data_IF_335526131981
#
_entry.id   IF_335526131981
#
_cell.length_a   1.000
_cell.length_b   1.000
_cell.length_c   1.000
_cell.angle_alpha   90.00
_cell.angle_beta   90.00
_cell.angle_gamma   90.00
#
_symmetry.space_group_name_H-M   'P 1'
#
loop_
_entity.id
_entity.type
_entity.pdbx_description
1 polymer ?
#
# COMPACT_ATOMS: atom_id res chain seq x y z
N UNK A 1 -15.64 6.98 7.40
CA UNK A 1 -17.02 5.66 7.39
C UNK A 1 -16.26 4.45 7.74
N UNK A 2 -15.89 3.80 8.06
CA UNK A 2 -14.91 2.57 8.71
C UNK A 2 -15.46 1.81 9.84
N UNK A 3 -16.37 1.07 10.12
CA UNK A 3 -16.30 0.37 11.35
C UNK A 3 -15.85 -0.62 11.54
N UNK A 4 -15.26 -0.90 12.56
CA UNK A 4 -14.57 -2.09 13.28
C UNK A 4 -14.85 -3.37 12.91
N UNK A 5 -16.30 -3.36 12.36
CA UNK A 5 -16.71 -4.82 11.73
C UNK A 5 -16.75 -4.93 10.46
N UNK A 6 -16.40 -3.60 9.69
CA UNK A 6 -16.59 -3.93 7.92
C UNK A 6 -15.67 -5.43 7.88
N UNK A 7 -16.22 -6.66 7.26
CA UNK A 7 -14.92 -7.27 6.99
C UNK A 7 -14.78 -7.04 5.07
N UNK A 8 -13.54 -7.83 5.15
CA UNK A 8 -13.03 -7.38 3.95
C UNK A 8 -14.27 -7.64 2.76
N UNK A 9 -14.98 -8.80 3.00
CA UNK A 9 -16.08 -8.98 1.93
C UNK A 9 -16.95 -8.27 1.67
N UNK A 10 -17.54 -7.12 2.50
CA UNK A 10 -18.45 -5.91 2.39
C UNK A 10 -17.48 -5.07 1.64
N UNK A 11 -16.34 -5.01 2.05
CA UNK A 11 -15.48 -3.46 1.21
C UNK A 11 -15.16 -3.97 -0.52
N UNK A 12 -15.01 -5.30 -0.38
CA UNK A 12 -15.14 -5.85 -1.90
C UNK A 12 -16.71 -5.93 -2.36
N UNK A 13 -17.33 -5.92 -2.03
CA UNK A 13 -18.95 -5.98 -2.40
C UNK A 13 -19.40 -4.45 -3.06
N UNK A 14 -18.79 -2.95 -2.57
CA UNK A 14 -19.09 -2.27 -2.65
C UNK A 14 -17.48 -1.81 -3.86
N UNK A 15 -16.25 -2.61 -4.02
CA UNK A 15 -15.67 -1.70 -4.32
C UNK A 15 -15.95 -1.33 -6.15
N UNK A 16 -16.92 -2.21 -6.68
CA UNK A 16 -17.12 -2.36 -8.08
C UNK A 16 -17.70 -0.44 -8.48
N UNK A 17 -19.05 -0.56 -7.58
CA UNK A 17 -19.69 0.78 -7.75
C UNK A 17 -18.84 1.97 -7.60
N UNK A 18 -17.90 1.81 -6.70
CA UNK A 18 -17.38 2.99 -6.26
C UNK A 18 -15.74 3.11 -6.90
N UNK A 19 -15.76 2.03 -8.26
CA UNK A 19 -14.80 2.25 -9.27
C UNK A 19 -13.51 2.01 -8.51
N UNK A 20 -13.04 1.30 -7.09
CA UNK A 20 -12.01 1.37 -6.68
C UNK A 20 -11.18 -0.35 -7.30
N UNK A 21 -9.88 0.28 -7.81
CA UNK A 21 -9.30 -1.01 -8.88
C UNK A 21 -8.14 -1.54 -7.22
N UNK A 22 -7.80 -1.34 -6.13
CA UNK A 22 -7.00 -1.64 -5.61
C UNK A 22 -7.15 -1.17 -3.90
N UNK A 23 -6.82 -2.23 -3.17
CA UNK A 23 -7.11 -2.38 -1.86
C UNK A 23 -5.57 -2.57 -1.17
N UNK A 24 -5.28 -1.67 -0.39
CA UNK A 24 -4.28 -1.21 0.47
C UNK A 24 -4.33 -2.02 1.77
N UNK A 25 -4.22 -2.89 2.69
CA UNK A 25 -5.13 -3.58 4.01
C UNK A 25 -3.50 -3.87 4.34
N UNK A 26 -3.65 -3.25 5.53
CA UNK A 26 -2.65 -3.62 6.93
C UNK A 26 -3.25 -4.86 8.16
N UNK A 27 -2.39 -5.95 8.08
CA UNK A 27 -2.98 -6.83 9.00
C UNK A 27 -1.77 -7.10 9.90
N UNK A 28 -2.34 -7.74 11.38
CA UNK A 28 -1.14 -8.04 12.48
C UNK A 28 -1.50 -9.17 13.04
N UNK A 29 -0.65 -10.20 13.20
CA UNK A 29 -0.62 -11.28 13.70
C UNK A 29 -0.02 -10.96 15.04
N UNK A 30 -0.12 -12.12 16.21
CA UNK A 30 0.72 -11.60 17.56
C UNK A 30 1.85 -11.23 17.33
N UNK A 31 2.74 -12.10 16.50
CA UNK A 31 3.87 -11.64 15.86
C UNK A 31 4.55 -11.18 14.90
N UNK A 32 3.97 -10.85 14.17
CA UNK A 32 4.14 -10.05 12.80
C UNK A 32 3.30 -9.09 12.14
N UNK A 33 3.62 -7.96 11.44
CA UNK A 33 2.89 -7.26 10.35
C UNK A 33 2.69 -7.55 9.38
N UNK A 34 1.44 -7.30 8.01
CA UNK A 34 1.54 -8.07 6.93
C UNK A 34 0.94 -6.40 5.92
N UNK A 35 1.60 -6.29 5.44
CA UNK A 35 0.71 -5.86 4.06
C UNK A 35 0.68 -6.27 3.33
N UNK A 36 -0.79 -6.02 2.64
CA UNK A 36 -1.06 -6.66 1.47
C UNK A 36 -1.72 -5.67 0.43
N UNK A 37 -1.34 -6.16 -0.67
CA UNK A 37 -1.58 -5.61 -2.04
C UNK A 37 -2.27 -6.10 -2.71
N UNK A 38 -4.12 -5.70 -3.05
CA UNK A 38 -5.22 -6.79 -3.90
C UNK A 38 -6.00 -5.78 -5.01
N UNK A 39 -5.39 -6.39 -6.16
CA UNK A 39 -6.07 -5.77 -7.23
C UNK A 39 -7.83 -6.26 -7.56
N UNK A 40 -8.56 -5.51 -8.08
CA UNK A 40 -9.76 -5.48 -8.31
C UNK A 40 -10.11 -5.26 -9.94
N UNK A 41 -11.46 -6.11 -10.03
CA UNK A 41 -11.60 -7.65 -9.80
C UNK A 41 -10.89 -8.66 -10.30
N UNK A 42 -10.57 -9.76 -9.16
CA UNK A 42 -9.85 -11.12 -9.43
C UNK A 42 -8.74 -11.09 -9.85
N UNK A 43 -7.65 -9.78 -9.44
CA UNK A 43 -6.29 -9.67 -9.60
C UNK A 43 -5.47 -10.72 -8.39
N UNK A 44 -4.26 -10.81 -8.57
CA UNK A 44 -3.39 -10.78 -7.53
C UNK A 44 -3.34 -10.26 -6.22
N UNK A 45 -2.78 -11.04 -5.42
CA UNK A 45 -2.83 -10.05 -4.02
C UNK A 45 -0.96 -10.17 -3.75
N UNK A 46 -0.34 -9.01 -3.29
CA UNK A 46 0.91 -9.18 -3.25
C UNK A 46 0.51 -8.95 -1.25
N UNK A 47 1.44 -9.82 -0.80
CA UNK A 47 1.63 -10.15 0.73
C UNK A 47 3.07 -10.23 1.25
N UNK A 48 3.09 -8.77 1.76
CA UNK A 48 4.79 -8.38 2.46
C UNK A 48 4.57 -8.30 3.55
N UNK A 49 5.88 -9.11 4.48
CA UNK A 49 5.85 -8.74 6.15
C UNK A 49 6.45 -7.56 6.23
N UNK A 50 6.01 -6.43 7.07
CA UNK A 50 6.85 -5.36 7.65
C UNK A 50 7.86 -5.81 8.19
N UNK A 51 9.05 -5.27 8.31
CA UNK A 51 10.01 -5.69 8.71
C UNK A 51 10.40 -4.67 9.72
N UNK A 52 10.41 -2.89 9.32
CA UNK A 52 9.97 -2.15 10.14
C UNK A 52 9.45 -0.74 9.37
N UNK A 53 9.19 -0.16 10.38
CA UNK A 53 8.36 1.14 10.27
C UNK A 53 8.24 2.64 10.91
N UNK A 54 8.11 3.53 10.22
CA UNK A 54 8.06 4.74 11.28
C UNK A 54 6.99 5.34 11.12
N UNK A 55 6.87 6.49 11.56
CA UNK A 55 5.64 7.24 11.79
C UNK A 55 6.03 8.67 11.10
N UNK A 56 5.06 9.10 10.32
CA UNK A 56 5.04 10.37 9.84
C UNK A 56 6.05 11.43 10.74
N UNK A 57 5.31 11.86 12.19
CA UNK A 57 5.64 12.09 13.38
C UNK A 57 7.55 11.88 13.69
N UNK A 58 7.64 10.92 13.03
CA UNK A 58 9.01 10.81 13.99
C UNK A 58 10.22 10.86 12.42
N UNK A 59 9.78 10.63 11.09
CA UNK A 59 10.23 11.29 10.04
C UNK A 59 10.24 13.02 10.25
N UNK A 60 9.13 13.34 10.09
CA UNK A 60 9.10 15.14 10.75
C UNK A 60 10.13 15.76 11.64
N UNK A 61 10.64 15.09 12.79
CA UNK A 61 11.50 14.97 13.78
C UNK A 61 12.61 15.00 13.48
N UNK A 62 13.08 13.90 12.59
CA UNK A 62 14.40 13.62 12.11
C UNK A 62 14.72 14.77 11.31
N UNK A 63 14.42 15.24 10.68
CA UNK A 63 14.62 15.80 9.58
C UNK A 63 15.07 17.52 9.92
N UNK A 64 16.05 18.12 9.46
CA UNK A 64 16.41 19.66 9.93
C UNK A 64 15.82 20.45 9.56
N UNK A 65 15.58 20.38 7.82
CA UNK A 65 14.73 21.33 7.17
C UNK A 65 13.51 20.26 6.35
N UNK A 66 11.83 20.30 7.09
CA UNK A 66 11.34 19.53 6.33
C UNK A 66 10.44 20.37 5.04
N UNK A 67 11.15 19.89 4.00
CA UNK A 67 10.25 20.48 3.03
C UNK A 67 8.71 20.00 2.70
N UNK A 68 7.37 20.29 3.51
CA UNK A 68 6.37 19.55 2.90
C UNK A 68 5.56 21.28 2.34
N UNK A 69 5.10 21.10 0.82
CA UNK A 69 4.62 21.92 0.34
C UNK A 69 3.22 21.19 -0.12
N UNK A 70 1.89 21.55 0.56
CA UNK A 70 0.68 21.16 0.25
C UNK A 70 0.43 20.81 -1.19
N UNK A 71 0.61 21.51 -2.07
CA UNK A 71 0.91 21.66 -3.63
C UNK A 71 1.55 20.27 -4.18
N UNK A 72 2.49 20.03 -3.29
CA UNK A 72 3.36 18.51 -3.57
C UNK A 72 2.21 17.38 -4.10
N UNK A 73 1.46 17.26 -3.05
CA UNK A 73 0.38 16.47 -3.17
C UNK A 73 -0.45 16.07 -3.84
N UNK A 74 -0.80 17.44 -4.47
CA UNK A 74 -2.16 17.80 -6.38
C UNK A 74 -2.02 16.76 -7.23
N UNK A 75 -0.40 16.35 -7.34
CA UNK A 75 -0.11 15.89 -8.55
C UNK A 75 -0.04 13.99 -8.15
N UNK A 76 -0.12 12.96 -9.01
CA UNK A 76 0.22 12.18 -9.22
C UNK A 76 2.19 11.85 -9.05
N UNK A 77 2.46 10.68 -7.87
CA UNK A 77 4.00 10.63 -7.91
C UNK A 77 4.11 9.97 -8.64
N UNK A 78 5.69 10.27 -9.04
CA UNK A 78 6.63 9.24 -9.77
C UNK A 78 6.80 7.76 -9.32
N UNK A 79 6.70 7.01 -10.08
CA UNK A 79 7.52 5.82 -9.22
C UNK A 79 8.57 4.71 -9.75
N UNK A 80 9.41 5.28 -8.98
CA UNK A 80 10.99 4.98 -9.14
C UNK A 80 11.21 3.60 -9.12
N UNK A 81 11.26 2.29 -10.08
CA UNK A 81 11.42 0.96 -9.91
C UNK A 81 13.22 0.92 -9.80
N UNK A 82 13.83 1.02 -8.74
CA UNK A 82 14.99 0.98 -8.54
C UNK A 82 15.36 -0.87 -8.39
N UNK A 83 16.72 -1.82 -9.05
CA UNK A 83 16.86 -2.37 -8.67
C UNK A 83 15.89 -3.79 -8.91
N UNK A 84 14.72 -3.65 -9.40
CA UNK A 84 13.21 -4.72 -9.85
C UNK A 84 14.21 -5.22 -11.00
N UNK A 85 15.27 -6.14 -11.08
CA UNK A 85 16.29 -6.56 -12.33
C UNK A 85 14.92 -7.87 -12.40
N UNK A 86 15.56 -8.68 -13.80
CA UNK A 86 14.76 -9.60 -14.51
C UNK A 86 14.83 -11.20 -13.63
N UNK A 87 14.81 -11.16 -12.45
CA UNK A 87 14.92 -12.03 -11.54
C UNK A 87 14.18 -12.17 -10.93
N UNK A 88 13.44 -13.38 -11.57
CA UNK A 88 12.30 -13.74 -10.88
C UNK A 88 10.50 -13.30 -11.33
N UNK A 89 9.80 -14.20 -11.95
CA UNK A 89 8.88 -13.70 -12.62
C UNK A 89 7.76 -13.52 -11.49
N UNK A 90 8.02 -13.32 -10.31
CA UNK A 90 7.08 -12.75 -8.88
C UNK A 90 7.90 -11.26 -8.64
N UNK A 91 9.16 -10.79 -9.10
CA UNK A 91 9.25 -9.64 -9.40
C UNK A 91 8.86 -8.87 -10.26
N UNK A 92 8.26 -9.75 -11.76
CA UNK A 92 8.33 -9.07 -12.46
C UNK A 92 6.98 -8.49 -12.31
N UNK A 93 5.94 -9.55 -11.85
CA UNK A 93 4.42 -9.22 -11.20
C UNK A 93 4.75 -7.94 -10.65
N UNK A 94 5.62 -8.12 -9.41
CA UNK A 94 5.48 -6.89 -8.88
C UNK A 94 5.48 -5.67 -9.42
N UNK A 95 6.05 -5.39 -10.10
CA UNK A 95 6.34 -4.46 -10.82
C UNK A 95 5.09 -4.06 -12.20
N UNK A 96 4.31 -4.95 -12.64
CA UNK A 96 3.09 -4.63 -13.17
C UNK A 96 1.83 -4.24 -12.53
N UNK A 97 2.24 -4.55 -11.13
CA UNK A 97 0.86 -4.50 -10.35
C UNK A 97 0.76 -2.90 -9.96
#
# INVERSE_FOLDING_TARGET
>A
MVRKKNSLKDCVAVAGPLGVTHFLILSKTETNVYFKLMRLPGGPTLTFQVKKYSLVRDVVSSLRRHRMHEQQFAHPPLLVLNSFGPHGMHVKLMATM
#
